data_IF_521436179864
#
_entry.id   IF_521436179864
#
_cell.length_a   1.000
_cell.length_b   1.000
_cell.length_c   1.000
_cell.angle_alpha   90.00
_cell.angle_beta   90.00
_cell.angle_gamma   90.00
#
_symmetry.space_group_name_H-M   'P 1'
#
loop_
_entity.id
_entity.type
_entity.pdbx_description
1 polymer ?
#
# COMPACT_ATOMS: atom_id res chain seq x y z
N UNK A 1 -6.15 8.94 -10.60
CA UNK A 1 -5.90 9.49 -8.94
C UNK A 1 -4.30 9.51 -8.95
N UNK A 2 -4.11 10.61 -8.27
CA UNK A 2 -2.75 10.70 -7.38
C UNK A 2 -2.29 9.64 -5.92
N UNK A 3 -1.47 8.77 -6.17
CA UNK A 3 -0.93 8.11 -4.60
C UNK A 3 -0.56 9.21 -4.06
N UNK A 4 -0.80 9.43 -2.48
CA UNK A 4 -0.61 10.29 -1.44
C UNK A 4 0.19 9.64 -0.41
N UNK A 5 1.18 9.97 0.20
CA UNK A 5 2.06 9.27 0.88
C UNK A 5 1.92 10.41 2.19
N UNK A 6 1.90 9.71 3.16
CA UNK A 6 1.79 11.14 4.42
C UNK A 6 3.14 10.44 4.80
N UNK A 7 3.80 11.29 6.01
CA UNK A 7 4.74 10.60 6.80
C UNK A 7 4.95 11.79 7.81
N UNK A 8 4.75 10.28 9.37
CA UNK A 8 4.98 10.66 10.47
C UNK A 8 6.00 11.64 10.99
N UNK A 9 5.48 12.24 11.89
CA UNK A 9 6.71 12.95 12.95
C UNK A 9 7.76 12.44 12.92
N UNK A 10 8.29 11.24 13.29
CA UNK A 10 9.03 10.21 13.36
C UNK A 10 9.44 9.55 12.33
N UNK A 11 9.12 10.29 10.45
CA UNK A 11 9.93 9.65 9.42
C UNK A 11 9.13 8.26 8.63
N UNK A 12 7.94 7.95 9.48
CA UNK A 12 7.47 6.46 8.69
C UNK A 12 6.31 7.71 7.94
N UNK A 13 6.78 6.21 6.57
CA UNK A 13 5.84 7.25 5.31
C UNK A 13 4.81 5.71 5.37
N UNK A 14 3.50 6.02 4.55
CA UNK A 14 2.40 5.12 4.92
C UNK A 14 2.00 5.90 3.70
N UNK A 15 0.35 5.10 3.07
CA UNK A 15 -0.25 5.54 2.19
C UNK A 15 -2.01 5.04 2.67
N UNK A 16 -2.86 5.33 2.20
CA UNK A 16 -4.45 5.37 2.89
C UNK A 16 -4.71 3.91 1.59
N UNK A 17 -5.58 3.26 2.53
CA UNK A 17 -5.62 2.03 1.79
C UNK A 17 -6.87 2.64 0.58
N UNK A 18 -7.92 3.49 1.29
CA UNK A 18 -8.99 4.31 -0.16
C UNK A 18 -7.85 5.16 -1.11
N UNK A 19 -6.78 5.54 -0.69
CA UNK A 19 -6.18 6.35 -1.62
C UNK A 19 -5.65 5.11 -2.67
N UNK A 20 -4.84 4.45 -2.17
CA UNK A 20 -3.95 3.11 -2.93
C UNK A 20 -5.28 2.32 -4.31
N UNK A 21 -6.40 2.09 -3.34
CA UNK A 21 -7.67 1.43 -4.23
C UNK A 21 -8.02 2.15 -5.01
N UNK A 22 -8.29 3.57 -5.08
CA UNK A 22 -8.71 4.54 -6.08
C UNK A 22 -7.27 4.70 -7.29
N UNK A 23 -5.99 4.86 -6.84
CA UNK A 23 -4.78 4.65 -7.55
C UNK A 23 -4.81 3.60 -8.69
N UNK A 24 -5.06 2.70 -8.37
CA UNK A 24 -5.14 1.15 -9.07
C UNK A 24 -6.57 1.19 -9.88
N UNK A 25 -7.36 1.57 -9.88
CA UNK A 25 -8.84 1.99 -10.29
C UNK A 25 -9.67 0.85 -10.05
N UNK A 26 -9.38 0.24 -8.80
CA UNK A 26 -10.16 -1.12 -8.43
C UNK A 26 -11.33 -0.46 -8.10
N UNK A 27 -12.85 -1.78 -8.28
CA UNK A 27 -13.63 -1.28 -8.25
C UNK A 27 -14.45 -0.79 -6.79
N UNK A 28 -14.45 0.34 -6.93
CA UNK A 28 -15.39 0.90 -5.88
C UNK A 28 -16.23 0.20 -4.88
N UNK A 29 -17.03 -0.48 -5.37
CA UNK A 29 -18.14 -1.36 -4.91
C UNK A 29 -17.51 -2.47 -4.05
N UNK A 30 -16.42 -2.71 -4.25
CA UNK A 30 -15.83 -4.22 -3.76
C UNK A 30 -14.46 -3.30 -2.68
N UNK A 31 -14.72 -2.15 -1.99
CA UNK A 31 -13.65 -1.51 -1.11
C UNK A 31 -13.40 -2.18 -0.12
N UNK A 32 -14.60 -2.40 0.55
CA UNK A 32 -14.51 -3.21 1.64
C UNK A 32 -13.88 -5.08 1.83
N UNK A 33 -14.53 -5.26 0.79
CA UNK A 33 -14.00 -6.72 0.46
C UNK A 33 -12.44 -6.93 0.14
N UNK A 34 -12.06 -6.05 -0.88
CA UNK A 34 -10.72 -6.00 -0.75
C UNK A 34 -9.89 -5.66 -0.30
N UNK A 35 -10.35 -4.28 0.74
CA UNK A 35 -8.95 -4.34 1.51
C UNK A 35 -9.07 -5.27 3.02
N UNK A 36 -9.97 -6.09 3.09
CA UNK A 36 -10.18 -6.81 4.58
C UNK A 36 -9.31 -7.92 3.75
N UNK A 37 -9.78 -8.34 2.44
CA UNK A 37 -8.59 -9.60 1.88
C UNK A 37 -7.10 -9.05 2.09
N UNK A 38 -6.31 -7.91 1.53
CA UNK A 38 -5.91 -7.12 1.97
C UNK A 38 -4.81 -7.28 3.25
N UNK A 39 -5.71 -7.30 3.95
CA UNK A 39 -5.48 -7.43 5.48
C UNK A 39 -5.24 -8.43 5.82
N UNK A 40 -5.79 -9.66 4.83
CA UNK A 40 -5.36 -10.92 5.77
C UNK A 40 -4.63 -12.28 4.97
N UNK A 41 -4.17 -11.57 3.83
CA UNK A 41 -3.91 -12.14 2.89
C UNK A 41 -1.85 -12.81 3.41
N UNK A 42 -1.59 -13.46 2.65
CA UNK A 42 0.25 -14.02 2.97
C UNK A 42 1.19 -12.98 1.89
N UNK A 43 1.61 -11.92 2.53
CA UNK A 43 3.05 -11.36 1.41
C UNK A 43 4.07 -12.34 1.62
N UNK A 44 5.19 -11.76 0.59
CA UNK A 44 6.79 -11.97 0.95
C UNK A 44 7.05 -10.38 1.33
N UNK A 45 7.25 -10.19 2.70
CA UNK A 45 7.82 -9.33 3.26
C UNK A 45 9.44 -9.17 2.93
N UNK A 46 10.14 -8.19 3.66
CA UNK A 46 11.66 -8.59 3.73
C UNK A 46 11.57 -9.03 4.72
N UNK A 47 11.00 -9.33 6.02
CA UNK A 47 11.52 -10.74 7.00
C UNK A 47 10.44 -11.92 6.58
N UNK A 48 10.10 -12.43 5.51
CA UNK A 48 9.84 -13.10 5.24
C UNK A 48 8.16 -13.34 4.84
N UNK A 49 7.66 -14.83 4.55
CA UNK A 49 5.77 -14.92 4.19
C UNK A 49 5.45 -15.16 5.59
N UNK A 50 4.36 -13.69 5.27
CA UNK A 50 3.31 -13.45 6.24
C UNK A 50 2.45 -12.80 6.53
N UNK A 51 1.52 -13.00 6.73
CA UNK A 51 0.28 -11.65 7.36
C UNK A 51 0.60 -10.71 7.75
N UNK A 52 -0.20 -9.51 6.70
CA UNK A 52 -0.12 -8.42 7.76
C UNK A 52 -0.54 -8.02 9.24
N UNK A 53 0.74 -7.27 9.98
CA UNK A 53 0.59 -7.12 11.61
C UNK A 53 -0.33 -6.08 12.08
N UNK A 54 -1.34 -5.70 12.54
CA UNK A 54 -1.66 -4.21 12.91
C UNK A 54 -0.52 -3.39 13.48
N UNK A 55 -0.42 -2.70 13.31
CA UNK A 55 0.45 -1.58 14.63
C UNK A 55 1.85 -1.76 13.29
N UNK A 56 2.14 -2.86 12.67
CA UNK A 56 3.22 -3.12 12.25
C UNK A 56 3.34 -2.93 10.76
N UNK A 57 2.34 -3.46 9.91
CA UNK A 57 2.14 -2.80 8.61
C UNK A 57 1.07 -2.43 7.99
N UNK A 58 -0.13 -2.24 9.01
CA UNK A 58 -0.85 -1.36 8.92
C UNK A 58 -1.56 -0.49 10.64
N UNK A 59 -2.40 0.26 10.60
CA UNK A 59 -3.35 0.67 11.16
C UNK A 59 -4.52 1.17 10.73
N UNK A 60 -5.42 1.45 11.69
CA UNK A 60 -7.21 1.75 10.97
C UNK A 60 -6.99 3.49 11.11
N UNK A 61 -7.00 4.35 10.37
CA UNK A 61 -7.38 5.54 9.87
C UNK A 61 -8.92 5.92 10.89
N UNK A 62 -8.62 7.17 12.02
CA UNK A 62 -9.53 7.53 12.61
C UNK A 62 -10.49 8.49 11.72
N UNK A 63 -11.18 7.77 11.78
CA UNK A 63 -12.59 8.70 10.82
C UNK A 63 -13.67 8.53 11.24
N UNK A 64 -14.21 9.69 12.50
CA UNK A 64 -15.72 9.97 12.96
C UNK A 64 -16.61 9.69 12.08
N UNK A 65 -17.61 8.97 11.89
CA UNK A 65 -18.68 9.16 11.30
C UNK A 65 -18.57 8.39 10.00
N UNK A 66 -17.72 7.98 9.85
CA UNK A 66 -17.35 7.70 8.37
C UNK A 66 -18.23 5.80 8.14
N UNK A 67 -19.07 5.80 7.05
CA UNK A 67 -19.35 4.51 7.10
C UNK A 67 -18.91 3.27 6.86
N UNK A 68 -17.57 3.58 5.87
CA UNK A 68 -16.08 2.74 5.71
C UNK A 68 -15.24 2.72 6.38
N UNK A 69 -14.61 1.75 6.87
CA UNK A 69 -13.22 1.95 7.57
C UNK A 69 -11.90 2.35 6.32
N UNK A 70 -11.04 2.87 6.71
CA UNK A 70 -9.82 3.38 6.05
C UNK A 70 -8.55 2.66 6.75
N UNK A 71 -7.60 2.72 6.14
CA UNK A 71 -6.48 1.85 6.81
C UNK A 71 -4.97 2.98 6.41
N UNK A 72 -4.00 3.54 7.40
CA UNK A 72 -2.83 3.93 6.98
C UNK A 72 -2.16 2.42 6.50
N UNK A 73 -1.18 2.15 5.12
CA UNK A 73 -0.28 0.60 5.10
C UNK A 73 0.96 1.74 4.90
N UNK A 74 2.16 0.24 5.45
CA UNK A 74 3.42 0.87 5.00
C UNK A 74 3.69 0.82 3.91
N UNK A 75 4.45 1.50 3.70
CA UNK A 75 4.88 1.54 1.94
C UNK A 75 5.18 0.39 1.49
N UNK A 76 5.46 -0.70 2.13
CA UNK A 76 5.78 -2.41 1.45
C UNK A 76 4.78 -2.84 1.41
N UNK A 77 3.66 -3.02 2.33
CA UNK A 77 2.34 -3.71 2.52
C UNK A 77 1.87 -2.97 1.28
N UNK A 78 1.54 -1.30 0.76
CA UNK A 78 1.27 -0.88 -0.13
C UNK A 78 1.96 -1.75 -1.57
N UNK A 79 2.89 -1.76 -1.75
CA UNK A 79 3.83 -2.07 -2.82
C UNK A 79 3.14 -3.49 -3.02
N UNK A 80 3.37 -4.49 -2.24
CA UNK A 80 3.02 -6.01 -2.23
C UNK A 80 1.63 -6.29 -2.58
N UNK A 81 0.88 -5.54 -2.20
CA UNK A 81 -0.67 -5.21 -2.07
C UNK A 81 -0.74 -4.87 -3.97
N UNK A 82 -0.14 -4.25 -4.51
CA UNK A 82 -0.54 -3.74 -5.83
C UNK A 82 -0.29 -4.61 -6.77
N UNK A 83 1.17 -4.93 -6.97
CA UNK A 83 1.27 -6.38 -7.19
C UNK A 83 0.58 -7.46 -7.12
N UNK A 84 -0.20 -7.44 -6.43
CA UNK A 84 -1.17 -8.80 -6.42
C UNK A 84 -2.31 -8.48 -6.96
N UNK A 85 -2.76 -6.91 -7.68
CA UNK A 85 -4.10 -6.76 -7.76
C UNK A 85 -4.25 -6.84 -9.21
N UNK A 86 -5.26 -7.01 -9.86
CA UNK A 86 -5.69 -7.14 -11.02
C UNK A 86 -5.53 -5.57 -11.95
N UNK A 87 -4.87 -4.85 -11.30
CA UNK A 87 -4.66 -3.37 -11.86
C UNK A 87 -3.37 -3.35 -13.08
N UNK A 88 -4.19 -2.72 -14.05
CA UNK A 88 -3.05 -2.30 -15.44
C UNK A 88 -1.82 -1.36 -14.86
N UNK A 89 -2.95 -0.70 -13.51
CA UNK A 89 -1.54 0.72 -13.40
C UNK A 89 -0.13 -0.24 -12.04
N UNK A 90 -0.57 -1.81 -11.80
CA UNK A 90 0.07 -1.76 -10.69
C UNK A 90 1.70 -1.83 -10.26
N UNK A 91 2.10 -2.03 -11.63
CA UNK A 91 3.75 -1.97 -11.81
C UNK A 91 3.77 -0.64 -11.75
N UNK A 92 3.15 0.40 -12.43
CA UNK A 92 3.46 1.81 -12.24
C UNK A 92 3.40 2.13 -10.35
N UNK A 93 2.60 1.69 -9.41
CA UNK A 93 2.54 2.10 -8.36
C UNK A 93 3.20 1.68 -7.81
N UNK A 94 3.79 0.21 -7.78
CA UNK A 94 4.58 -0.72 -7.00
C UNK A 94 5.85 0.01 -7.08
N UNK A 95 6.33 0.73 -8.46
CA UNK A 95 7.64 1.09 -8.68
C UNK A 95 7.76 2.27 -8.11
N UNK A 96 7.01 3.43 -8.21
CA UNK A 96 6.15 4.67 -7.45
C UNK A 96 6.54 4.66 -5.51
N UNK A 97 5.72 3.25 -5.45
CA UNK A 97 6.09 2.94 -3.50
C UNK A 97 7.51 2.47 -3.24
N UNK A 98 8.27 1.49 -4.04
CA UNK A 98 9.63 1.55 -3.92
C UNK A 98 10.72 2.35 -3.95
N UNK A 99 10.45 3.82 -5.13
CA UNK A 99 10.92 4.78 -4.91
C UNK A 99 10.69 5.40 -3.78
N UNK A 100 10.02 5.85 -3.50
CA UNK A 100 9.63 6.34 -1.37
C UNK A 100 9.94 5.49 -0.36
N UNK A 101 10.20 3.92 -0.17
CA UNK A 101 11.29 3.13 0.49
C UNK A 101 12.41 3.58 0.49
N UNK A 102 13.35 3.41 -0.69
CA UNK A 102 14.71 4.00 -0.45
C UNK A 102 14.48 5.33 -1.06
N UNK A 103 13.97 5.77 -0.38
CA UNK A 103 14.55 7.72 -0.28
C UNK A 103 14.52 7.95 -1.64
N UNK A 104 14.09 7.71 -2.72
CA UNK A 104 14.39 8.06 -4.25
C UNK A 104 15.53 7.16 -4.79
N UNK A 105 16.09 6.76 -3.87
CA UNK A 105 17.84 5.74 -4.21
C UNK A 105 16.79 4.17 -5.01
N UNK A 106 17.24 4.59 -6.54
CA UNK A 106 17.06 3.21 -7.44
C UNK A 106 18.52 2.51 -7.40
N UNK A 107 18.07 1.45 -7.08
CA UNK A 107 18.68 0.45 -7.19
C UNK A 107 19.41 0.45 -8.42
N UNK A 108 21.16 1.03 -9.00
CA UNK A 108 21.85 0.73 -10.16
C UNK A 108 21.39 -0.32 -11.18
N UNK A 109 21.26 -1.39 -10.43
CA UNK A 109 21.07 -2.07 -11.58
C UNK A 109 19.71 -2.30 -12.11
N UNK A 110 18.34 -1.61 -11.57
CA UNK A 110 17.10 -1.99 -12.77
C UNK A 110 17.18 -0.40 -13.34
N UNK A 111 18.20 0.00 -13.73
CA UNK A 111 18.17 0.64 -15.29
C UNK A 111 18.21 0.28 -16.22
N UNK A 112 18.97 -0.86 -15.99
CA UNK A 112 19.42 -1.97 -17.39
C UNK A 112 18.99 -2.54 -18.34
N UNK A 113 17.20 -3.04 -18.02
CA UNK A 113 16.22 -3.85 -18.44
C UNK A 113 15.14 -3.58 -19.00
#
# INVERSE_FOLDING_TARGET
>A
MKLEVFESKHGTKVVTASNLHAALKLPVRQYGAQVRRWLRDAYEFADGIRRPQPYRDFAKRPRPGEPIEDFFLTLELAKLIALRTNSKDKLKYARLLDTFLHNGQMSLFQQAA
#
